data_IF_024806363410
#
_entry.id   IF_024806363410
#
_cell.length_a   1.000
_cell.length_b   1.000
_cell.length_c   1.000
_cell.angle_alpha   90.00
_cell.angle_beta   90.00
_cell.angle_gamma   90.00
#
_symmetry.space_group_name_H-M   'P 1'
#
loop_
_entity.id
_entity.type
_entity.pdbx_description
1 polymer ?
2 water ?
#
# COMPACT_ATOMS: atom_id res chain seq x y z
N UNK A 2 -5.04 -17.03 -3.20
CA UNK A 2 -4.39 -16.93 -4.53
C UNK A 2 -3.28 -17.96 -4.64
N UNK A 3 -3.59 -19.14 -5.17
CA UNK A 3 -2.58 -20.18 -5.29
C UNK A 3 -1.64 -19.95 -6.46
N UNK A 4 -0.82 -18.91 -6.34
CA UNK A 4 0.16 -18.52 -7.36
C UNK A 4 0.99 -17.39 -6.77
N UNK A 5 2.31 -17.54 -6.81
CA UNK A 5 3.22 -16.55 -6.24
C UNK A 5 3.18 -15.15 -6.88
N UNK A 6 3.46 -15.05 -8.18
CA UNK A 6 3.43 -13.76 -8.87
C UNK A 6 2.04 -13.41 -9.39
N UNK A 7 1.02 -14.11 -8.89
CA UNK A 7 -0.36 -13.88 -9.31
C UNK A 7 -0.84 -12.48 -8.95
N UNK A 8 -1.73 -11.94 -9.77
CA UNK A 8 -2.28 -10.61 -9.56
C UNK A 8 -3.19 -10.57 -8.33
N UNK A 9 -2.90 -9.62 -7.43
CA UNK A 9 -3.66 -9.42 -6.20
C UNK A 9 -4.78 -8.43 -6.54
N UNK A 10 -5.99 -8.69 -6.05
CA UNK A 10 -7.13 -7.81 -6.33
C UNK A 10 -7.99 -7.61 -5.08
N UNK A 11 -8.49 -6.39 -4.90
CA UNK A 11 -9.33 -6.03 -3.76
C UNK A 11 -10.18 -4.80 -4.05
N UNK A 12 -11.49 -4.95 -3.96
CA UNK A 12 -12.40 -3.83 -4.17
C UNK A 12 -12.16 -3.08 -5.47
N UNK A 13 -11.81 -3.80 -6.54
CA UNK A 13 -11.57 -3.15 -7.81
C UNK A 13 -10.12 -2.74 -8.03
N UNK A 14 -9.32 -2.79 -6.97
CA UNK A 14 -7.92 -2.43 -7.07
C UNK A 14 -7.09 -3.68 -7.32
N UNK A 15 -6.32 -3.69 -8.40
CA UNK A 15 -5.49 -4.84 -8.71
C UNK A 15 -4.03 -4.42 -8.77
N UNK A 16 -3.14 -5.33 -8.38
CA UNK A 16 -1.70 -5.07 -8.38
C UNK A 16 -0.99 -6.28 -9.00
N UNK A 17 -0.27 -6.03 -10.09
CA UNK A 17 0.45 -7.08 -10.82
C UNK A 17 1.94 -7.08 -10.45
N UNK A 18 2.38 -8.06 -9.64
CA UNK A 18 3.78 -8.19 -9.21
C UNK A 18 4.78 -8.34 -10.35
N UNK A 19 4.34 -8.90 -11.46
CA UNK A 19 5.21 -9.12 -12.61
C UNK A 19 5.45 -7.84 -13.42
N UNK A 20 4.38 -7.13 -13.75
CA UNK A 20 4.50 -5.92 -14.54
C UNK A 20 4.52 -4.65 -13.71
N UNK A 21 4.19 -4.79 -12.43
CA UNK A 21 4.10 -3.67 -11.50
C UNK A 21 2.98 -2.71 -11.93
N UNK A 22 1.94 -3.27 -12.52
CA UNK A 22 0.80 -2.49 -12.97
C UNK A 22 -0.25 -2.49 -11.86
N UNK A 23 -0.73 -1.31 -11.50
CA UNK A 23 -1.76 -1.15 -10.48
C UNK A 23 -2.94 -0.48 -11.18
N UNK A 24 -4.13 -1.01 -10.95
CA UNK A 24 -5.32 -0.48 -11.60
C UNK A 24 -6.57 -0.40 -10.75
N UNK A 25 -7.35 0.63 -11.01
CA UNK A 25 -8.63 0.83 -10.35
C UNK A 25 -9.57 0.37 -11.46
N UNK A 26 -9.92 -0.91 -11.43
CA UNK A 26 -10.77 -1.46 -12.46
C UNK A 26 -9.87 -1.62 -13.66
N UNK A 27 -10.10 -0.80 -14.69
CA UNK A 27 -9.29 -0.87 -15.89
C UNK A 27 -8.45 0.37 -16.11
N UNK A 28 -8.58 1.34 -15.21
CA UNK A 28 -7.80 2.56 -15.31
C UNK A 28 -6.48 2.37 -14.60
N UNK A 29 -5.36 2.65 -15.29
CA UNK A 29 -4.04 2.49 -14.67
C UNK A 29 -3.74 3.62 -13.69
N UNK A 30 -2.97 3.31 -12.65
CA UNK A 30 -2.60 4.29 -11.63
C UNK A 30 -1.09 4.51 -11.62
N UNK A 31 -0.67 5.71 -11.24
CA UNK A 31 0.75 6.08 -11.21
C UNK A 31 1.34 6.29 -9.83
N UNK A 32 2.42 5.57 -9.54
CA UNK A 32 3.10 5.70 -8.25
C UNK A 32 4.56 5.24 -8.34
N UNK A 33 5.39 5.73 -7.43
CA UNK A 33 6.79 5.34 -7.42
C UNK A 33 7.00 3.94 -6.86
N UNK A 34 8.25 3.42 -6.86
CA UNK A 34 8.57 2.08 -6.34
C UNK A 34 8.28 1.85 -4.85
N UNK A 35 8.48 2.88 -4.03
CA UNK A 35 8.24 2.79 -2.59
C UNK A 35 6.75 2.64 -2.28
N UNK A 36 5.94 3.42 -2.98
CA UNK A 36 4.49 3.38 -2.84
C UNK A 36 3.97 2.03 -3.31
N UNK A 37 4.54 1.51 -4.39
CA UNK A 37 4.12 0.22 -4.93
C UNK A 37 4.40 -0.88 -3.90
N UNK A 38 5.58 -0.82 -3.31
CA UNK A 38 6.01 -1.80 -2.33
C UNK A 38 5.12 -1.70 -1.10
N UNK A 39 4.79 -0.47 -0.73
CA UNK A 39 3.92 -0.23 0.42
C UNK A 39 2.53 -0.79 0.12
N UNK A 40 2.01 -0.50 -1.07
CA UNK A 40 0.68 -1.00 -1.44
C UNK A 40 0.69 -2.52 -1.50
N UNK A 41 1.75 -3.08 -2.05
CA UNK A 41 1.85 -4.52 -2.14
C UNK A 41 1.80 -5.14 -0.74
N UNK A 42 2.51 -4.53 0.21
CA UNK A 42 2.50 -5.03 1.57
C UNK A 42 1.09 -4.96 2.17
N UNK A 43 0.42 -3.82 1.98
CA UNK A 43 -0.94 -3.63 2.50
C UNK A 43 -1.96 -4.60 1.94
N UNK A 44 -1.95 -4.81 0.63
CA UNK A 44 -2.91 -5.71 0.02
C UNK A 44 -2.71 -7.17 0.41
N UNK A 45 -1.53 -7.50 0.95
CA UNK A 45 -1.24 -8.87 1.39
C UNK A 45 -1.25 -9.01 2.92
N UNK A 46 -1.44 -7.90 3.62
CA UNK A 46 -1.51 -7.85 5.08
C UNK A 46 -2.68 -6.91 5.38
N UNK A 47 -3.87 -7.20 4.83
CA UNK A 47 -5.07 -6.37 5.02
C UNK A 47 -5.71 -6.35 6.40
N UNK A 48 -6.51 -5.31 6.62
CA UNK A 48 -7.28 -5.08 7.84
C UNK A 48 -6.53 -4.79 9.13
N UNK A 49 -5.41 -5.47 9.36
CA UNK A 49 -4.63 -5.26 10.58
C UNK A 49 -3.85 -3.95 10.57
N UNK A 50 -3.68 -3.36 11.74
CA UNK A 50 -2.93 -2.11 11.88
C UNK A 50 -1.44 -2.38 12.11
N UNK A 51 -0.58 -1.58 11.48
CA UNK A 51 0.86 -1.72 11.64
C UNK A 51 1.45 -0.39 12.05
N UNK A 52 2.41 -0.44 12.97
CA UNK A 52 3.07 0.77 13.42
C UNK A 52 4.00 1.18 12.31
N UNK A 53 4.48 2.42 12.36
CA UNK A 53 5.40 2.90 11.34
C UNK A 53 6.67 2.05 11.40
N UNK A 54 7.05 1.65 12.61
CA UNK A 54 8.23 0.82 12.83
C UNK A 54 8.12 -0.52 12.10
N UNK A 55 6.94 -1.14 12.15
CA UNK A 55 6.71 -2.41 11.47
C UNK A 55 6.73 -2.22 9.95
N UNK A 56 6.09 -1.15 9.49
CA UNK A 56 6.03 -0.83 8.06
C UNK A 56 7.43 -0.50 7.54
N UNK A 57 8.24 0.15 8.36
CA UNK A 57 9.61 0.47 7.96
C UNK A 57 10.39 -0.84 7.78
N UNK A 58 10.23 -1.77 8.71
CA UNK A 58 10.93 -3.05 8.63
C UNK A 58 10.47 -3.91 7.46
N UNK A 59 9.16 -3.97 7.23
CA UNK A 59 8.62 -4.77 6.14
C UNK A 59 8.86 -4.18 4.77
N UNK A 60 8.81 -2.86 4.66
CA UNK A 60 8.99 -2.23 3.37
C UNK A 60 10.37 -1.65 3.05
N UNK A 61 10.99 -0.96 4.00
CA UNK A 61 12.31 -0.38 3.75
C UNK A 61 13.49 -1.29 4.11
N UNK A 62 13.30 -2.20 5.06
CA UNK A 62 14.39 -3.08 5.46
C UNK A 62 15.19 -2.55 6.64
N UNK A 63 16.51 -2.72 6.60
CA UNK A 63 17.37 -2.26 7.69
C UNK A 63 18.65 -1.60 7.19
N UNK A 64 19.10 -2.03 6.02
CA UNK A 64 20.32 -1.50 5.44
C UNK A 64 20.10 -0.15 4.77
N UNK A 65 19.31 0.72 5.41
CA UNK A 65 19.03 2.03 4.84
C UNK A 65 18.93 3.16 5.87
N UNK A 66 18.07 2.98 6.87
CA UNK A 66 17.84 3.98 7.93
C UNK A 66 16.88 5.10 7.47
N UNK A 67 15.70 5.14 8.10
CA UNK A 67 14.65 6.10 7.78
C UNK A 67 13.83 6.45 9.03
N UNK A 68 13.34 7.68 9.11
CA UNK A 68 12.54 8.08 10.26
C UNK A 68 11.07 7.65 10.09
N UNK A 69 10.34 7.63 11.19
CA UNK A 69 8.94 7.24 11.18
C UNK A 69 8.05 8.10 10.28
N UNK A 70 8.26 9.42 10.30
CA UNK A 70 7.43 10.32 9.50
C UNK A 70 7.61 10.14 8.00
N UNK A 71 8.68 9.45 7.60
CA UNK A 71 8.93 9.19 6.19
C UNK A 71 7.81 8.28 5.72
N UNK A 72 7.31 7.46 6.65
CA UNK A 72 6.20 6.57 6.34
C UNK A 72 5.00 7.43 6.00
N UNK A 73 4.76 8.47 6.81
CA UNK A 73 3.64 9.38 6.58
C UNK A 73 3.74 10.02 5.22
N UNK A 74 4.97 10.32 4.80
CA UNK A 74 5.21 10.96 3.50
C UNK A 74 4.82 10.04 2.35
N UNK A 75 5.21 8.78 2.43
CA UNK A 75 4.87 7.83 1.38
C UNK A 75 3.42 7.35 1.49
N UNK A 76 2.81 7.47 2.66
CA UNK A 76 1.41 7.09 2.81
C UNK A 76 0.62 8.13 2.02
N UNK A 77 1.08 9.38 2.09
CA UNK A 77 0.42 10.49 1.40
C UNK A 77 0.51 10.31 -0.11
N UNK A 78 1.71 10.07 -0.60
CA UNK A 78 1.92 9.86 -2.03
C UNK A 78 1.12 8.66 -2.54
N UNK A 79 0.97 7.63 -1.71
CA UNK A 79 0.21 6.44 -2.09
C UNK A 79 -1.28 6.79 -2.17
N UNK A 80 -1.80 7.45 -1.14
CA UNK A 80 -3.20 7.85 -1.16
C UNK A 80 -3.46 8.70 -2.40
N UNK A 81 -2.54 9.62 -2.67
CA UNK A 81 -2.66 10.50 -3.82
C UNK A 81 -2.75 9.70 -5.12
N UNK A 82 -1.92 8.68 -5.26
CA UNK A 82 -1.94 7.84 -6.46
C UNK A 82 -3.21 6.99 -6.58
N UNK A 83 -3.87 6.72 -5.45
CA UNK A 83 -5.07 5.89 -5.43
C UNK A 83 -6.40 6.66 -5.54
N UNK A 84 -6.33 7.98 -5.55
CA UNK A 84 -7.54 8.82 -5.62
C UNK A 84 -8.49 8.62 -6.79
N UNK A 85 -7.96 8.51 -8.03
CA UNK A 85 -8.82 8.33 -9.21
C UNK A 85 -10.04 7.47 -8.95
N UNK A 86 -9.82 6.32 -8.33
CA UNK A 86 -10.91 5.40 -8.04
C UNK A 86 -11.41 5.43 -6.61
N UNK A 87 -10.92 6.37 -5.81
CA UNK A 87 -11.35 6.45 -4.44
C UNK A 87 -10.78 5.34 -3.57
N UNK A 88 -9.83 4.58 -4.09
CA UNK A 88 -9.23 3.49 -3.31
C UNK A 88 -8.31 4.03 -2.20
N UNK A 89 -8.06 5.33 -2.23
CA UNK A 89 -7.23 5.97 -1.21
C UNK A 89 -7.92 5.80 0.14
N UNK A 90 -9.24 5.62 0.10
CA UNK A 90 -10.04 5.42 1.31
C UNK A 90 -9.71 4.11 2.01
N UNK A 91 -9.01 3.22 1.31
CA UNK A 91 -8.62 1.94 1.88
C UNK A 91 -7.36 2.08 2.73
N UNK A 92 -6.55 3.10 2.46
CA UNK A 92 -5.34 3.36 3.25
C UNK A 92 -5.82 4.27 4.38
N UNK A 93 -5.97 3.69 5.58
CA UNK A 93 -6.49 4.42 6.72
C UNK A 93 -5.53 4.64 7.88
N UNK A 94 -5.62 5.82 8.48
CA UNK A 94 -4.78 6.20 9.61
C UNK A 94 -5.38 5.74 10.93
N UNK A 95 -4.58 5.07 11.75
CA UNK A 95 -5.07 4.64 13.06
C UNK A 95 -4.41 5.62 14.03
N UNK A 96 -5.16 6.67 14.37
CA UNK A 96 -4.73 7.76 15.25
C UNK A 96 -3.64 7.44 16.27
N UNK A 97 -2.47 8.04 16.07
CA UNK A 97 -1.35 7.85 16.97
C UNK A 97 -0.91 6.42 17.17
N UNK A 98 -1.27 5.54 16.25
CA UNK A 98 -0.91 4.12 16.35
C UNK A 98 -0.21 3.56 15.11
N UNK A 99 -0.71 3.91 13.92
CA UNK A 99 -0.10 3.41 12.70
C UNK A 99 -1.06 3.43 11.53
N UNK A 100 -0.94 2.44 10.64
CA UNK A 100 -1.82 2.38 9.48
C UNK A 100 -2.34 0.97 9.23
N UNK A 101 -3.46 0.90 8.52
CA UNK A 101 -4.08 -0.38 8.15
C UNK A 101 -4.69 -0.20 6.75
N UNK A 102 -4.84 -1.30 6.02
CA UNK A 102 -5.43 -1.26 4.69
C UNK A 102 -6.74 -2.03 4.83
N UNK A 103 -7.87 -1.35 4.60
CA UNK A 103 -9.16 -1.99 4.79
C UNK A 103 -10.19 -1.82 3.68
N UNK A 104 -11.01 -2.85 3.50
CA UNK A 104 -12.06 -2.82 2.50
C UNK A 104 -13.28 -2.13 3.09
N UNK A 105 -13.24 -1.92 4.40
CA UNK A 105 -14.34 -1.27 5.11
C UNK A 105 -14.10 0.22 5.31
N UNK A 106 -15.03 1.03 4.82
CA UNK A 106 -14.93 2.48 4.93
C UNK A 106 -16.23 3.14 4.48
#
# INVERSE_FOLDING_TARGET
>A
SPMAVEEVIEMQGLSLDPTSHRVMAGEEPLEMGPTEFKLLHFFMTHPERVYSREQLLNHVWGTNVYVEDRTVDVHIRRLRKALEPGGHDRMVQTVRGTGYRFSTRF
#
